data_IF_197670741095
#
_entry.id   IF_197670741095
#
_cell.length_a   1.000
_cell.length_b   1.000
_cell.length_c   1.000
_cell.angle_alpha   90.00
_cell.angle_beta   90.00
_cell.angle_gamma   90.00
#
_symmetry.space_group_name_H-M   'P 1'
#
loop_
_entity.id
_entity.type
_entity.pdbx_description
1 polymer ?
#
# COMPACT_ATOMS: atom_id res chain seq x y z
N UNK A 1 16.46 -10.20 1.17
CA UNK A 1 15.02 -9.94 1.02
C UNK A 1 14.75 -8.39 1.26
N UNK A 2 15.35 -8.23 2.18
CA UNK A 2 14.59 -6.57 2.70
C UNK A 2 14.91 -5.41 1.85
N UNK A 3 16.78 -6.13 1.30
CA UNK A 3 17.18 -5.12 0.10
C UNK A 3 16.37 -5.05 -1.45
N UNK A 4 15.92 -6.28 -1.80
CA UNK A 4 15.06 -6.36 -3.11
C UNK A 4 13.62 -5.69 -2.50
N UNK A 5 13.06 -6.13 -1.44
CA UNK A 5 12.04 -5.18 -1.19
C UNK A 5 12.08 -3.95 -1.48
N UNK A 6 12.65 -3.35 -0.85
CA UNK A 6 13.37 -1.80 -0.84
C UNK A 6 13.32 -0.90 -2.06
N UNK A 7 14.16 -2.40 -3.01
CA UNK A 7 14.54 -1.53 -4.16
C UNK A 7 13.31 -1.35 -5.53
N UNK A 8 12.42 -2.29 -5.36
CA UNK A 8 11.07 -2.82 -6.10
C UNK A 8 10.34 -1.78 -5.69
N UNK A 9 10.00 -1.01 -3.80
CA UNK A 9 9.42 -0.12 -3.98
C UNK A 9 9.77 1.01 -4.28
N UNK A 10 10.87 1.12 -4.25
CA UNK A 10 11.54 2.33 -4.82
C UNK A 10 11.47 2.59 -6.52
N UNK A 11 11.67 1.39 -7.02
CA UNK A 11 11.67 1.47 -8.35
C UNK A 11 10.20 2.47 -9.18
N UNK A 12 9.41 1.47 -8.00
CA UNK A 12 7.89 1.60 -8.39
C UNK A 12 7.52 3.20 -8.14
N UNK A 13 8.14 3.80 -7.05
CA UNK A 13 8.15 4.72 -6.28
C UNK A 13 8.38 5.81 -7.68
N UNK A 14 9.72 5.82 -8.21
CA UNK A 14 10.24 6.46 -9.32
C UNK A 14 9.57 6.77 -10.42
N UNK A 15 9.06 5.63 -10.93
CA UNK A 15 8.46 5.27 -12.24
C UNK A 15 6.80 5.80 -11.96
N UNK A 16 6.22 5.85 -11.07
CA UNK A 16 5.15 6.14 -10.73
C UNK A 16 5.55 8.32 -10.56
N UNK A 17 6.26 8.52 -9.86
CA UNK A 17 6.48 10.08 -10.01
C UNK A 17 6.93 10.40 -11.48
N UNK A 18 7.43 10.08 -11.90
CA UNK A 18 8.21 9.79 -13.63
C UNK A 18 6.96 10.38 -14.52
N UNK A 19 6.37 9.09 -14.31
CA UNK A 19 4.79 9.42 -15.47
C UNK A 19 3.67 10.39 -14.98
N UNK A 20 3.81 10.59 -13.61
CA UNK A 20 3.23 11.23 -13.25
C UNK A 20 3.32 12.78 -13.52
N UNK A 21 4.35 13.27 -13.52
CA UNK A 21 5.18 14.52 -13.42
C UNK A 21 5.03 14.71 -14.99
N UNK A 22 5.59 13.99 -16.00
CA UNK A 22 5.79 13.78 -17.07
C UNK A 22 4.42 14.03 -17.85
N UNK A 23 3.08 13.29 -17.44
CA UNK A 23 1.81 13.57 -17.66
C UNK A 23 1.21 15.24 -17.13
N UNK A 24 1.40 15.37 -15.78
CA UNK A 24 1.36 16.87 -15.43
C UNK A 24 1.83 18.04 -16.50
N UNK A 25 3.29 18.15 -17.08
CA UNK A 25 4.02 18.88 -17.80
C UNK A 25 2.86 18.71 -19.46
N UNK A 26 2.45 17.69 -19.85
CA UNK A 26 2.02 17.96 -21.33
C UNK A 26 0.49 18.10 -20.95
N UNK A 27 -0.13 18.00 -19.86
CA UNK A 27 -1.98 17.74 -20.54
C UNK A 27 -2.33 17.78 -18.33
N UNK A 28 -3.35 18.55 -18.45
CA UNK A 28 -3.93 18.36 -17.27
C UNK A 28 -4.92 17.17 -17.16
N UNK A 29 -4.83 16.51 -15.67
CA UNK A 29 -5.59 15.77 -15.44
C UNK A 29 -6.89 15.78 -15.78
N UNK A 30 -7.66 16.96 -15.65
CA UNK A 30 -9.45 17.01 -15.81
C UNK A 30 -9.84 16.74 -17.17
N UNK A 31 -8.63 17.49 -18.34
CA UNK A 31 -8.82 17.40 -19.50
C UNK A 31 -8.43 16.01 -19.91
N UNK A 32 -7.63 15.48 -20.10
CA UNK A 32 -7.20 13.99 -20.19
C UNK A 32 -8.64 13.19 -19.48
N UNK A 33 -8.90 13.36 -18.19
CA UNK A 33 -10.22 12.58 -18.13
C UNK A 33 -11.43 12.73 -18.50
N UNK A 34 -11.92 13.95 -19.41
CA UNK A 34 -13.33 14.15 -19.72
C UNK A 34 -12.90 13.86 -21.19
N UNK A 35 -11.79 14.04 -21.66
CA UNK A 35 -11.42 13.05 -23.11
C UNK A 35 -11.63 11.51 -22.93
N UNK A 36 -10.94 11.01 -22.24
CA UNK A 36 -11.03 9.61 -22.17
C UNK A 36 -12.50 8.71 -21.32
N UNK A 37 -12.80 9.82 -20.71
CA UNK A 37 -14.20 9.45 -19.86
C UNK A 37 -15.42 8.70 -20.72
N UNK A 38 -15.72 9.02 -21.91
CA UNK A 38 -16.54 8.23 -22.79
C UNK A 38 -15.94 6.97 -23.68
N UNK A 39 -14.75 6.41 -23.12
CA UNK A 39 -13.71 4.99 -23.54
C UNK A 39 -14.51 4.59 -22.37
N UNK A 40 -15.56 3.07 -22.89
CA UNK A 40 -15.70 2.57 -21.64
C UNK A 40 -14.81 1.32 -21.15
N UNK A 41 -13.41 1.21 -22.04
CA UNK A 41 -12.14 0.29 -21.53
C UNK A 41 -11.25 1.57 -20.25
N UNK A 42 -11.55 2.50 -20.70
CA UNK A 42 -10.98 3.66 -19.44
C UNK A 42 -11.47 3.53 -17.92
N UNK A 43 -12.59 3.38 -18.07
CA UNK A 43 -14.15 3.36 -17.30
C UNK A 43 -13.81 2.16 -15.98
N UNK A 44 -13.28 1.07 -16.81
CA UNK A 44 -13.32 -0.38 -16.31
C UNK A 44 -11.91 -0.70 -15.73
N UNK A 45 -10.88 0.22 -16.56
CA UNK A 45 -9.51 0.24 -16.00
C UNK A 45 -9.40 0.90 -14.78
N UNK A 46 -10.36 2.17 -14.81
CA UNK A 46 -10.23 3.09 -13.17
C UNK A 46 -10.94 2.31 -12.44
N UNK A 47 -12.31 1.56 -12.58
CA UNK A 47 -12.69 0.90 -11.34
C UNK A 47 -11.76 -0.09 -10.95
N UNK A 48 -11.30 -0.57 -11.55
CA UNK A 48 -10.17 -2.05 -11.35
C UNK A 48 -9.14 -1.27 -10.21
N UNK A 49 -8.56 -0.22 -10.89
CA UNK A 49 -7.67 0.37 -9.86
C UNK A 49 -8.34 0.68 -8.50
N UNK A 50 -9.05 1.53 -8.59
CA UNK A 50 -9.72 2.30 -7.41
C UNK A 50 -10.14 0.92 -6.30
N UNK A 51 -10.80 -0.62 -6.91
CA UNK A 51 -11.00 -1.41 -6.37
C UNK A 51 -10.08 -2.11 -5.70
N UNK A 52 -8.94 -2.02 -6.64
CA UNK A 52 -7.28 -2.69 -5.84
C UNK A 52 -6.95 -1.47 -4.48
N UNK A 53 -7.82 -0.47 -4.58
CA UNK A 53 -6.98 0.57 -3.47
C UNK A 53 -7.74 0.40 -2.56
N UNK A 54 -9.01 0.05 -2.29
CA UNK A 54 -9.80 0.13 -1.23
C UNK A 54 -9.71 -1.26 -0.80
N UNK A 55 -9.36 -2.35 -1.61
CA UNK A 55 -8.96 -3.76 -1.24
C UNK A 55 -7.13 -3.20 -0.02
N UNK A 56 -6.67 -2.29 -0.58
CA UNK A 56 -5.30 -2.44 -0.02
C UNK A 56 -5.40 -1.72 1.27
N UNK A 57 -6.48 -0.54 1.21
CA UNK A 57 -6.89 0.16 2.09
C UNK A 57 -7.55 -0.50 3.29
N UNK A 58 -7.82 -1.39 3.10
CA UNK A 58 -9.06 -2.54 4.06
C UNK A 58 -7.89 -3.16 4.81
N UNK A 59 -6.97 -3.97 3.96
CA UNK A 59 -5.92 -4.52 4.43
C UNK A 59 -4.67 -3.76 5.50
N UNK A 60 -4.59 -2.43 5.36
CA UNK A 60 -4.07 -1.54 6.03
C UNK A 60 -5.11 -1.01 7.22
N UNK A 61 -6.40 -1.03 7.10
CA UNK A 61 -7.25 -0.56 8.00
C UNK A 61 -7.67 -1.28 8.91
N UNK A 62 -7.03 -3.15 8.63
CA UNK A 62 -6.94 -3.79 9.39
C UNK A 62 -6.34 -4.24 10.40
N UNK A 63 -5.17 -4.22 9.60
CA UNK A 63 -3.67 -4.19 10.12
C UNK A 63 -3.06 -2.98 11.05
N UNK A 64 -3.56 -1.88 10.99
CA UNK A 64 -3.23 -1.07 12.01
C UNK A 64 -4.52 -0.57 13.01
N UNK A 65 -4.14 -0.67 13.88
CA UNK A 65 -5.09 -0.80 15.56
C UNK A 65 -5.69 0.62 15.76
N UNK A 66 -4.97 1.97 14.74
CA UNK A 66 -5.91 2.97 14.99
C UNK A 66 -6.29 3.35 13.68
N UNK A 67 -7.88 4.03 14.04
CA UNK A 67 -8.67 4.64 13.12
C UNK A 67 -8.14 5.50 12.67
N UNK A 68 -7.77 6.29 13.48
CA UNK A 68 -6.78 7.43 12.67
C UNK A 68 -5.91 7.56 11.59
N UNK A 69 -5.07 6.38 11.96
CA UNK A 69 -3.96 6.36 10.84
C UNK A 69 -4.43 6.00 9.92
N UNK A 70 -5.89 4.67 10.00
CA UNK A 70 -6.50 4.30 8.71
C UNK A 70 -7.18 5.00 7.67
N UNK A 71 -8.12 5.70 8.55
CA UNK A 71 -8.50 7.12 7.80
C UNK A 71 -7.55 8.17 6.89
N UNK A 72 -6.54 8.34 7.43
CA UNK A 72 -5.68 8.92 7.00
C UNK A 72 -4.67 8.57 5.74
N UNK A 73 -4.45 7.04 5.82
CA UNK A 73 -3.91 6.22 4.46
C UNK A 73 -5.34 6.10 3.77
N UNK A 74 -6.22 6.02 3.98
CA UNK A 74 -7.21 6.14 3.46
C UNK A 74 -7.40 7.36 2.09
N UNK A 75 -6.94 8.47 2.83
CA UNK A 75 -7.07 9.94 2.07
C UNK A 75 -5.71 9.67 0.66
N UNK A 76 -4.57 9.28 1.35
CA UNK A 76 -3.72 9.52 0.78
C UNK A 76 -3.79 8.16 -0.41
N UNK A 77 -4.11 6.93 0.20
CA UNK A 77 -4.19 6.05 -1.34
C UNK A 77 -5.45 6.06 -2.33
N UNK A 78 -6.09 6.83 -1.91
CA UNK A 78 -7.13 7.57 -2.71
C UNK A 78 -6.92 8.69 -3.53
N UNK A 79 -6.33 9.56 -3.33
CA UNK A 79 -5.50 10.55 -3.98
C UNK A 79 -4.07 10.14 -4.79
N UNK A 80 -3.02 9.35 -3.76
CA UNK A 80 -1.82 9.31 -4.51
C UNK A 80 -1.84 7.98 -5.53
N UNK A 81 -2.57 6.92 -4.90
CA UNK A 81 -2.71 5.50 -5.22
C UNK A 81 -1.36 4.97 -5.28
N UNK A 82 -0.65 4.47 -6.19
CA UNK A 82 0.52 3.64 -6.10
C UNK A 82 1.64 4.42 -5.45
N UNK A 83 2.04 5.49 -5.38
CA UNK A 83 3.11 6.07 -4.57
C UNK A 83 2.48 6.30 -3.17
N UNK A 84 1.41 6.31 -2.78
CA UNK A 84 1.37 6.30 -1.53
C UNK A 84 1.44 4.52 -0.59
N UNK A 85 1.15 3.76 -1.65
CA UNK A 85 1.28 2.09 -1.29
C UNK A 85 2.08 2.01 -1.27
N UNK A 86 3.18 2.36 -2.20
CA UNK A 86 4.90 2.47 -2.30
C UNK A 86 5.55 2.87 -1.18
N UNK A 87 5.10 4.33 -0.41
CA UNK A 87 5.66 4.72 0.54
C UNK A 87 5.26 3.97 1.95
N UNK A 88 3.99 3.54 1.75
CA UNK A 88 3.40 2.61 3.28
C UNK A 88 4.36 1.14 3.24
N UNK A 89 4.46 0.91 2.25
CA UNK A 89 5.22 -0.26 2.08
C UNK A 89 7.20 -0.31 2.78
N UNK A 90 7.36 1.01 2.04
CA UNK A 90 8.74 1.54 2.60
C UNK A 90 8.98 1.73 3.89
N UNK A 91 8.12 2.65 4.87
CA UNK A 91 7.59 3.11 5.81
C UNK A 91 7.90 1.46 7.00
N UNK A 92 7.09 0.58 6.14
CA UNK A 92 6.87 -0.54 7.35
C UNK A 92 8.06 -1.68 7.10
N UNK A 93 8.36 -1.43 6.11
CA UNK A 93 9.54 -2.29 6.09
C UNK A 93 11.23 -1.76 6.35
N UNK A 94 11.23 -0.19 6.54
CA UNK A 94 12.42 0.54 7.57
C UNK A 94 11.97 0.15 8.37
N UNK A 95 10.56 -0.07 9.60
CA UNK A 95 10.35 -0.41 10.88
C UNK A 95 10.57 -1.76 11.30
N UNK A 96 10.52 -2.87 10.09
CA UNK A 96 10.47 -4.47 9.82
C UNK A 96 11.89 -4.90 10.46
N UNK A 97 12.13 -5.41 11.33
CA UNK A 97 13.42 -6.10 11.59
C UNK A 97 13.35 -7.61 10.88
N UNK A 98 14.26 -7.85 9.83
CA UNK A 98 14.38 -9.25 8.81
C UNK A 98 13.90 -10.48 9.79
N UNK A 99 15.15 -10.13 11.61
CA UNK A 99 14.89 -11.49 12.39
C UNK A 99 13.25 -12.05 12.73
N UNK A 100 12.28 -11.18 12.57
CA UNK A 100 11.07 -11.47 12.96
C UNK A 100 9.84 -12.14 12.09
N UNK A 101 10.57 -12.60 11.16
CA UNK A 101 9.38 -13.32 9.62
C UNK A 101 8.80 -12.17 9.47
N UNK A 102 8.48 -12.65 8.09
CA UNK A 102 7.75 -12.15 7.09
C UNK A 102 6.15 -12.03 7.40
N UNK A 103 5.59 -12.55 8.28
CA UNK A 103 4.16 -12.80 9.12
C UNK A 103 3.87 -11.49 9.66
N UNK A 104 4.79 -11.30 10.43
CA UNK A 104 4.89 -9.62 11.36
C UNK A 104 4.99 -8.63 10.23
N UNK A 105 5.46 -8.69 9.10
CA UNK A 105 5.08 -7.50 7.69
C UNK A 105 3.46 -7.53 7.77
N UNK A 106 3.48 -9.04 7.65
CA UNK A 106 1.74 -9.01 6.97
C UNK A 106 0.57 -8.56 7.79
N UNK A 107 0.92 -9.21 9.18
CA UNK A 107 -0.10 -9.26 10.44
C UNK A 107 -0.35 -7.87 11.27
N UNK A 108 1.31 -6.89 11.06
CA UNK A 108 1.30 -5.84 11.78
C UNK A 108 1.44 -5.78 13.04
N UNK A 109 0.37 -5.26 13.94
CA UNK A 109 0.94 -5.32 15.54
C UNK A 109 -0.16 -6.34 16.05
N UNK A 110 -1.06 -6.48 15.16
CA UNK A 110 -2.07 -7.65 15.24
C UNK A 110 -2.05 -9.19 15.92
N UNK A 111 -1.24 -9.43 16.86
CA UNK A 111 -1.18 -10.46 17.74
C UNK A 111 -0.62 -11.87 17.27
N UNK A 112 0.73 -11.93 16.81
CA UNK A 112 1.11 -13.49 16.50
C UNK A 112 1.20 -13.72 18.05
N UNK A 113 0.71 -14.98 18.19
CA UNK A 113 1.27 -15.85 19.91
C UNK A 113 2.70 -15.91 19.64
N UNK A 114 3.42 -15.25 20.57
CA UNK A 114 5.03 -15.65 20.61
C UNK A 114 5.16 -17.16 20.66
N UNK A 115 6.14 -17.19 20.43
CA UNK A 115 6.98 -19.30 20.39
C UNK A 115 6.86 -19.63 21.48
N UNK A 116 6.82 -18.72 22.85
CA UNK A 116 6.89 -18.91 23.73
C UNK A 116 5.22 -19.18 24.76
N UNK A 117 4.18 -18.93 23.84
CA UNK A 117 3.16 -19.28 24.18
C UNK A 117 2.45 -20.89 23.74
N UNK A 118 3.50 -21.57 23.27
CA UNK A 118 3.31 -22.73 23.00
C UNK A 118 3.60 -23.69 23.87
N UNK A 119 4.35 -23.31 25.08
CA UNK A 119 5.29 -23.71 25.85
C UNK A 119 4.57 -23.91 27.28
N UNK A 120 4.02 -22.81 27.52
CA UNK A 120 3.26 -22.83 28.91
C UNK A 120 2.22 -23.43 28.94
N UNK A 121 1.49 -23.36 28.34
CA UNK A 121 0.32 -24.10 27.75
C UNK A 121 0.62 -26.23 27.56
N UNK A 122 1.88 -26.30 27.78
CA UNK A 122 2.16 -27.90 28.16
C UNK A 122 2.63 -28.49 29.16
N UNK A 123 2.66 -27.64 30.57
CA UNK A 123 2.52 -28.56 31.43
C UNK A 123 1.50 -28.80 32.12
N UNK A 124 1.30 -30.19 32.37
CA UNK A 124 -0.15 -30.77 32.91
C UNK A 124 -0.48 -30.38 34.63
#
# INVERSE_FOLDING_TARGET
MKTFLTTVCLAVLALMLYVTVSASLQQDIVSATRELWPASWFRATLADAYCGFLFFWLWVAWRERSTAKGALWFILIAALGNIAMALFLLIQLRRWNPREGVTRLLLGTRRLPGPNDKEENRTP
#
